data_IF_873281772564
#
_entry.id   IF_873281772564
#
_cell.length_a   1.000
_cell.length_b   1.000
_cell.length_c   1.000
_cell.angle_alpha   90.00
_cell.angle_beta   90.00
_cell.angle_gamma   90.00
#
_symmetry.space_group_name_H-M   'P 1'
#
loop_
_entity.id
_entity.type
_entity.pdbx_description
1 polymer ?
#
# COMPACT_ATOMS: atom_id res chain seq x y z
N UNK A 1 -84.11 -18.98 17.52
CA UNK A 1 -83.99 -17.47 17.85
C UNK A 1 -82.33 -17.89 16.98
N UNK A 2 -83.08 -16.43 15.65
CA UNK A 2 -81.77 -15.94 14.53
C UNK A 2 -80.19 -16.22 14.87
N UNK A 3 -79.49 -15.85 13.61
CA UNK A 3 -78.45 -14.90 13.66
C UNK A 3 -77.13 -15.45 13.51
N UNK A 4 -76.45 -15.76 12.53
CA UNK A 4 -76.12 -15.43 11.52
C UNK A 4 -74.92 -15.97 10.33
N UNK A 5 -75.10 -16.70 9.43
CA UNK A 5 -73.66 -17.14 8.77
C UNK A 5 -73.49 -15.85 7.95
N UNK A 6 -72.15 -15.22 8.57
CA UNK A 6 -71.17 -14.10 7.71
C UNK A 6 -70.65 -15.07 6.45
N UNK A 7 -70.77 -14.74 5.73
CA UNK A 7 -70.76 -14.43 4.03
C UNK A 7 -68.81 -14.00 4.25
N UNK A 8 -67.52 -14.75 3.56
CA UNK A 8 -66.26 -14.30 3.29
C UNK A 8 -66.28 -13.21 2.87
N UNK A 9 -65.60 -12.27 3.09
CA UNK A 9 -65.25 -10.54 2.34
C UNK A 9 -63.78 -10.76 1.64
N UNK A 10 -63.97 -10.62 0.31
CA UNK A 10 -63.00 -10.38 -0.72
C UNK A 10 -62.08 -9.29 -0.81
N UNK A 11 -61.10 -9.47 -0.07
CA UNK A 11 -60.06 -8.07 -0.40
C UNK A 11 -59.10 -8.07 -1.26
N UNK A 12 -59.58 -8.00 -2.92
CA UNK A 12 -58.85 -8.23 -3.57
C UNK A 12 -58.65 -6.84 -3.60
N UNK A 13 -56.67 -6.34 -3.53
CA UNK A 13 -56.20 -5.31 -4.04
C UNK A 13 -54.55 -5.73 -4.09
N UNK A 14 -54.58 -6.04 -5.59
CA UNK A 14 -52.78 -6.46 -5.83
C UNK A 14 -51.97 -5.26 -5.74
N UNK A 15 -51.97 -4.83 -5.05
CA UNK A 15 -50.75 -3.68 -4.93
C UNK A 15 -49.28 -4.44 -5.38
N UNK A 16 -49.14 -4.91 -6.49
CA UNK A 16 -48.19 -4.89 -7.07
C UNK A 16 -47.06 -3.80 -6.10
N UNK A 17 -46.35 -4.27 -4.84
CA UNK A 17 -44.65 -3.15 -4.70
C UNK A 17 -44.11 -3.76 -5.78
N UNK A 18 -43.65 -3.38 -7.04
CA UNK A 18 -42.96 -3.22 -8.06
C UNK A 18 -41.47 -3.43 -7.38
N UNK A 19 -41.18 -4.80 -7.84
CA UNK A 19 -39.73 -5.46 -8.14
C UNK A 19 -38.93 -4.68 -8.15
N UNK A 20 -37.93 -4.08 -6.87
CA UNK A 20 -37.14 -3.22 -7.51
C UNK A 20 -36.21 -3.44 -8.39
N UNK A 21 -36.40 -2.68 -9.35
CA UNK A 21 -35.29 -3.26 -10.41
C UNK A 21 -33.90 -3.98 -10.41
N UNK A 22 -34.37 -5.45 -10.83
CA UNK A 22 -32.73 -5.21 -10.56
C UNK A 22 -31.72 -4.76 -11.81
N UNK A 23 -30.83 -3.68 -10.94
CA UNK A 23 -29.84 -3.56 -11.43
C UNK A 23 -29.06 -4.51 -12.11
N UNK A 24 -29.51 -4.47 -13.36
CA UNK A 24 -28.57 -5.85 -13.83
C UNK A 24 -27.20 -4.95 -13.68
N UNK A 25 -26.68 -5.78 -12.46
CA UNK A 25 -24.89 -6.05 -12.65
C UNK A 25 -25.20 -6.63 -13.51
N UNK A 26 -24.89 -6.26 -15.27
CA UNK A 26 -24.22 -6.92 -16.15
C UNK A 26 -23.05 -7.76 -16.05
N UNK A 27 -23.21 -9.05 -15.93
CA UNK A 27 -22.38 -10.20 -15.70
C UNK A 27 -20.72 -9.66 -16.41
N UNK A 28 -20.20 -8.80 -15.73
CA UNK A 28 -19.00 -8.88 -15.89
C UNK A 28 -18.45 -10.15 -15.04
N UNK A 29 -17.87 -10.99 -15.85
CA UNK A 29 -17.29 -12.26 -15.22
C UNK A 29 -16.19 -11.32 -14.53
N UNK A 30 -16.35 -11.32 -12.97
CA UNK A 30 -15.51 -11.11 -11.93
C UNK A 30 -13.91 -11.51 -11.56
N UNK A 31 -13.66 -12.23 -12.86
CA UNK A 31 -13.01 -13.11 -12.84
C UNK A 31 -11.54 -13.25 -13.72
N UNK A 32 -11.80 -12.68 -15.02
CA UNK A 32 -10.72 -12.05 -15.73
C UNK A 32 -10.84 -10.32 -15.79
N UNK A 33 -10.55 -10.08 -14.72
CA UNK A 33 -9.61 -8.63 -14.04
C UNK A 33 -8.54 -8.66 -14.02
N UNK A 34 -7.63 -8.24 -15.15
CA UNK A 34 -6.02 -8.62 -15.13
C UNK A 34 -5.78 -8.19 -14.15
N UNK A 35 -4.21 -8.58 -13.63
CA UNK A 35 -3.44 -8.44 -12.40
C UNK A 35 -3.72 -6.60 -12.79
N UNK A 36 -4.02 -5.67 -13.52
CA UNK A 36 -3.98 -4.44 -13.92
C UNK A 36 -5.20 -3.90 -13.15
N UNK A 37 -6.02 -4.54 -12.97
CA UNK A 37 -7.67 -3.73 -12.57
C UNK A 37 -7.40 -3.78 -10.97
N UNK A 38 -6.37 -5.02 -10.33
CA UNK A 38 -6.03 -4.62 -9.10
C UNK A 38 -5.61 -3.54 -8.30
N UNK A 39 -5.30 -2.61 -9.15
CA UNK A 39 -3.94 -1.35 -9.09
C UNK A 39 -4.96 -0.50 -9.06
N UNK A 40 -6.15 -0.72 -9.50
CA UNK A 40 -6.58 1.08 -10.17
C UNK A 40 -7.90 1.52 -8.96
N UNK A 41 -8.04 0.23 -7.68
CA UNK A 41 -8.96 0.52 -6.72
C UNK A 41 -9.04 -0.35 -5.92
N UNK A 42 -9.71 0.33 -4.39
CA UNK A 42 -9.82 -0.32 -3.35
C UNK A 42 -10.42 -1.25 -2.92
N UNK A 43 -11.43 -1.44 -3.92
CA UNK A 43 -12.79 -2.45 -4.12
C UNK A 43 -12.44 -3.53 -4.36
N UNK A 44 -13.32 -4.33 -3.40
CA UNK A 44 -13.18 -5.63 -3.53
C UNK A 44 -12.06 -6.47 -2.83
N UNK A 45 -11.65 -7.73 -3.24
CA UNK A 45 -10.81 -9.01 -2.09
C UNK A 45 -9.86 -9.22 -3.46
N UNK A 46 -8.96 -9.76 -2.98
CA UNK A 46 -7.47 -10.50 -3.52
C UNK A 46 -6.75 -11.90 -2.99
N UNK A 47 -7.03 -13.12 -3.22
CA UNK A 47 -6.53 -13.87 -2.82
C UNK A 47 -4.97 -13.87 -2.58
N UNK A 48 -4.27 -14.63 -1.76
CA UNK A 48 -2.77 -14.65 -1.53
C UNK A 48 -1.97 -14.79 -3.16
N UNK A 49 -2.46 -15.53 -3.92
CA UNK A 49 -1.36 -15.61 -5.19
C UNK A 49 -1.80 -14.06 -6.08
N UNK A 50 -2.84 -13.78 -6.35
CA UNK A 50 -2.87 -12.22 -6.68
C UNK A 50 -2.09 -11.19 -6.06
N UNK A 51 -2.07 -10.95 -4.42
CA UNK A 51 -1.26 -10.46 -3.90
C UNK A 51 0.37 -10.14 -4.04
N UNK A 52 0.68 -11.57 -4.02
CA UNK A 52 2.08 -11.69 -4.39
C UNK A 52 2.35 -11.49 -6.02
N UNK A 53 1.91 -11.86 -6.28
CA UNK A 53 2.12 -11.22 -8.38
C UNK A 53 2.22 -9.84 -8.57
N UNK A 54 1.28 -9.05 -7.75
CA UNK A 54 1.10 -7.56 -7.81
C UNK A 54 2.05 -7.04 -7.28
N UNK A 55 2.58 -7.69 -5.84
CA UNK A 55 3.76 -6.96 -4.94
C UNK A 55 4.87 -7.25 -5.81
N UNK A 56 4.91 -8.38 -6.35
CA UNK A 56 6.13 -8.57 -7.62
C UNK A 56 6.39 -7.63 -8.66
N UNK A 57 5.18 -7.31 -9.30
CA UNK A 57 4.90 -6.51 -10.53
C UNK A 57 5.24 -4.84 -9.94
N UNK A 58 4.71 -4.43 -8.57
CA UNK A 58 5.64 -3.17 -8.28
C UNK A 58 6.72 -3.27 -7.29
N UNK A 59 6.85 -4.33 -6.99
CA UNK A 59 8.71 -4.54 -7.11
C UNK A 59 9.46 -4.06 -8.02
N UNK A 60 9.22 -5.07 -9.36
CA UNK A 60 9.52 -4.79 -10.22
C UNK A 60 10.13 -3.30 -10.75
N UNK A 61 8.68 -2.53 -10.82
CA UNK A 61 8.66 -1.67 -10.95
C UNK A 61 9.36 -0.17 -10.33
N UNK A 62 9.31 -0.36 -9.16
CA UNK A 62 9.93 0.11 -8.04
C UNK A 62 11.48 0.22 -8.13
N UNK A 63 11.85 -0.67 -8.87
CA UNK A 63 13.20 -0.88 -8.96
C UNK A 63 13.53 0.21 -10.38
N UNK A 64 12.73 -0.61 -11.69
CA UNK A 64 12.96 0.41 -12.57
C UNK A 64 13.31 1.79 -12.34
N UNK A 65 11.94 1.83 -11.54
CA UNK A 65 11.75 3.54 -11.34
C UNK A 65 13.13 4.27 -10.57
N UNK A 66 13.54 3.68 -9.69
CA UNK A 66 14.75 3.66 -8.86
C UNK A 66 15.81 3.72 -9.71
N UNK A 67 15.87 2.93 -10.52
CA UNK A 67 17.10 2.84 -11.39
C UNK A 67 17.42 3.98 -12.29
N UNK A 68 16.30 4.40 -13.03
CA UNK A 68 15.84 5.22 -14.18
C UNK A 68 16.20 6.86 -13.47
N UNK A 69 15.93 7.03 -12.00
CA UNK A 69 15.95 7.96 -11.40
C UNK A 69 17.22 8.72 -10.41
N UNK A 70 17.86 7.10 -10.42
CA UNK A 70 19.66 7.02 -9.71
C UNK A 70 20.08 8.42 -9.97
N UNK A 71 20.65 8.79 -11.57
CA UNK A 71 21.00 9.83 -11.75
C UNK A 71 20.89 11.03 -11.41
N UNK A 72 19.17 11.36 -11.47
CA UNK A 72 19.02 12.83 -10.66
C UNK A 72 18.85 12.76 -9.21
N UNK A 73 18.76 11.63 -8.29
CA UNK A 73 18.98 10.81 -7.32
C UNK A 73 20.46 11.32 -6.29
N UNK A 74 21.16 10.62 -6.88
CA UNK A 74 22.63 10.69 -6.54
C UNK A 74 23.13 11.95 -6.77
N UNK A 75 22.89 12.71 -8.60
CA UNK A 75 23.71 13.41 -8.94
C UNK A 75 25.21 13.48 -9.59
N UNK A 76 25.80 14.11 -9.19
CA UNK A 76 27.71 13.88 -8.64
C UNK A 76 27.95 13.66 -8.02
N UNK A 77 27.36 13.51 -6.85
CA UNK A 77 27.71 12.92 -5.57
C UNK A 77 28.74 11.91 -5.04
N UNK A 78 28.91 10.85 -6.60
CA UNK A 78 29.98 10.06 -6.30
C UNK A 78 31.18 10.10 -6.72
N UNK A 79 30.96 11.39 -8.17
CA UNK A 79 32.68 12.02 -8.19
C UNK A 79 32.43 12.76 -6.99
N UNK A 80 32.34 13.51 -6.42
CA UNK A 80 32.33 14.66 -5.63
C UNK A 80 32.90 13.89 -3.95
N UNK A 81 32.04 12.63 -3.71
CA UNK A 81 32.65 11.93 -2.93
C UNK A 81 34.36 11.25 -3.06
N UNK A 82 34.29 10.82 -4.51
CA UNK A 82 35.89 10.25 -4.37
C UNK A 82 36.54 11.67 -5.02
N UNK A 83 36.58 12.66 -5.40
CA UNK A 83 37.53 13.89 -5.18
C UNK A 83 37.77 14.25 -3.83
N UNK A 84 36.93 14.42 -2.68
CA UNK A 84 36.85 14.69 -1.29
C UNK A 84 37.49 13.57 -0.85
N UNK A 85 37.42 12.50 -0.81
CA UNK A 85 38.39 11.47 0.20
C UNK A 85 39.57 11.16 -0.50
N UNK A 86 39.53 11.37 -1.63
CA UNK A 86 41.32 11.53 -2.22
C UNK A 86 42.43 12.81 -1.82
N UNK A 87 41.58 13.33 -1.29
CA UNK A 87 42.30 14.59 -0.59
C UNK A 87 43.24 13.60 0.87
N UNK A 88 44.75 14.08 1.24
CA UNK A 88 45.12 13.59 2.05
C UNK A 88 44.49 14.32 3.32
N UNK A 89 44.00 15.38 3.82
CA UNK A 89 43.76 16.37 4.52
C UNK A 89 41.97 16.81 4.39
N UNK A 90 41.20 15.60 4.11
CA UNK A 90 40.01 16.14 4.01
C UNK A 90 39.39 16.85 4.94
N UNK A 91 38.45 17.62 4.86
CA UNK A 91 38.20 18.19 6.44
C UNK A 91 36.59 17.24 6.42
N UNK A 92 36.37 16.75 7.66
CA UNK A 92 35.55 16.24 8.36
C UNK A 92 33.42 16.66 8.17
N UNK A 93 33.79 18.02 8.07
CA UNK A 93 32.73 18.93 8.35
C UNK A 93 32.25 19.08 6.86
N UNK A 94 33.11 19.02 5.56
CA UNK A 94 33.06 19.02 3.83
C UNK A 94 32.50 17.60 3.77
N UNK A 95 32.82 16.36 4.37
CA UNK A 95 32.47 15.44 4.13
C UNK A 95 30.92 15.08 4.99
N UNK A 96 30.90 15.32 6.13
CA UNK A 96 29.32 15.38 6.56
C UNK A 96 28.60 16.01 5.78
N UNK A 97 28.82 17.49 5.78
CA UNK A 97 27.69 18.50 4.43
C UNK A 97 27.57 17.48 3.32
N UNK A 98 28.53 16.84 2.65
CA UNK A 98 28.38 16.11 1.32
C UNK A 98 27.29 14.83 1.24
N UNK A 99 27.48 14.12 2.60
CA UNK A 99 26.62 12.95 2.96
C UNK A 99 24.93 13.39 3.34
N UNK A 100 25.19 14.45 4.08
CA UNK A 100 23.47 15.38 4.35
C UNK A 100 22.86 15.53 2.82
N UNK A 101 23.67 15.97 2.21
CA UNK A 101 23.27 16.56 1.02
C UNK A 101 22.93 15.23 -0.01
N UNK A 102 23.34 14.27 -0.35
CA UNK A 102 23.11 12.82 -0.22
C UNK A 102 21.68 12.25 0.23
N UNK A 103 22.03 12.11 1.38
CA UNK A 103 20.82 11.71 2.02
C UNK A 103 19.46 12.46 1.76
N UNK A 104 19.53 13.87 1.50
CA UNK A 104 18.08 14.37 1.60
C UNK A 104 17.84 14.88 0.10
N UNK A 105 18.75 14.44 -0.95
CA UNK A 105 18.60 14.32 -2.57
C UNK A 105 17.94 12.91 -2.56
N UNK A 106 18.35 11.61 -1.85
CA UNK A 106 18.26 10.56 -1.95
C UNK A 106 16.29 10.36 -1.30
N UNK A 107 16.57 10.94 -0.21
CA UNK A 107 15.05 11.01 0.55
C UNK A 107 14.21 11.74 -0.62
N UNK A 108 14.03 12.80 -1.05
CA UNK A 108 13.00 13.24 -1.82
C UNK A 108 12.82 12.49 -3.24
N UNK A 109 13.77 11.86 -3.65
CA UNK A 109 13.87 10.82 -4.69
C UNK A 109 12.68 9.57 -4.05
N UNK A 110 13.28 9.05 -3.01
CA UNK A 110 12.39 7.93 -2.81
C UNK A 110 10.77 8.09 -2.11
N UNK A 111 10.97 10.05 -1.98
CA UNK A 111 9.26 10.39 -1.66
C UNK A 111 8.48 10.17 -2.91
N UNK A 112 9.23 10.71 -4.39
CA UNK A 112 8.39 10.45 -5.40
C UNK A 112 8.26 9.59 -6.11
N UNK A 113 9.18 8.79 -5.89
CA UNK A 113 8.67 6.86 -5.83
C UNK A 113 7.60 6.26 -5.28
N UNK A 114 7.78 6.38 -4.07
CA UNK A 114 6.78 6.37 -2.98
C UNK A 114 5.38 6.88 -3.53
N UNK A 115 5.38 7.85 -4.04
CA UNK A 115 3.94 8.70 -4.26
C UNK A 115 3.27 8.36 -5.79
N UNK A 116 4.22 7.73 -6.59
CA UNK A 116 3.87 7.01 -7.72
C UNK A 116 3.55 5.36 -7.94
N UNK A 117 3.97 4.94 -6.82
CA UNK A 117 3.80 3.69 -6.56
C UNK A 117 2.64 2.93 -5.73
N UNK A 118 2.71 4.54 -4.74
CA UNK A 118 1.99 3.97 -3.36
C UNK A 118 0.76 3.93 -3.66
N UNK A 119 0.10 4.46 -4.69
CA UNK A 119 -1.59 4.28 -4.74
C UNK A 119 -1.61 2.60 -4.93
N UNK A 120 -1.10 2.15 -5.88
CA UNK A 120 -1.72 0.53 -6.69
C UNK A 120 -0.83 -0.14 -5.53
N UNK A 121 0.00 0.51 -4.36
CA UNK A 121 0.33 -0.57 -3.78
C UNK A 121 -0.48 -0.38 -2.50
N UNK A 122 -0.95 0.58 -1.74
CA UNK A 122 -1.84 0.50 -0.99
C UNK A 122 -3.67 -0.34 -1.30
N UNK A 123 -3.88 0.33 -2.58
CA UNK A 123 -4.85 -0.61 -3.08
C UNK A 123 -4.70 -2.09 -3.06
N UNK A 124 -3.58 -3.08 -3.59
CA UNK A 124 -3.49 -4.30 -3.24
C UNK A 124 -3.31 -4.80 -1.65
N UNK A 125 -2.65 -3.88 -0.81
CA UNK A 125 -2.47 -3.98 0.64
C UNK A 125 -4.38 -3.91 1.26
N UNK A 126 -5.02 -2.99 0.61
CA UNK A 126 -6.99 -3.06 1.50
C UNK A 126 -7.29 -3.78 0.77
N UNK A 127 -7.34 -4.48 -0.79
CA UNK A 127 -8.29 -5.37 -0.92
C UNK A 127 -7.36 -6.85 -0.27
N UNK A 128 -6.45 -7.00 0.12
CA UNK A 128 -5.63 -7.95 0.67
C UNK A 128 -6.05 -8.20 2.19
N UNK A 129 -6.39 -7.23 2.69
CA UNK A 129 -7.15 -7.01 4.16
C UNK A 129 -8.64 -7.11 4.22
N UNK A 130 -8.97 -6.49 3.00
CA UNK A 130 -10.83 -7.06 2.87
C UNK A 130 -10.69 -8.60 2.68
N UNK A 131 -9.90 -9.16 2.14
CA UNK A 131 -9.93 -10.53 1.80
C UNK A 131 -10.10 -11.57 3.61
N UNK A 132 -9.23 -10.86 4.72
CA UNK A 132 -9.73 -10.93 5.61
C UNK A 132 -10.34 -10.69 6.70
N UNK A 133 -11.69 -9.92 5.79
CA UNK A 133 -12.80 -9.01 6.42
C UNK A 133 -12.00 -8.02 7.40
N UNK A 134 -10.99 -6.99 7.32
CA UNK A 134 -10.34 -6.09 7.98
C UNK A 134 -10.39 -5.19 7.09
N UNK A 135 -10.82 -3.66 7.60
CA UNK A 135 -11.08 -2.71 6.50
C UNK A 135 -9.72 -1.53 6.01
N UNK A 136 -8.33 -2.34 6.59
CA UNK A 136 -7.13 -1.95 5.81
C UNK A 136 -6.64 -0.65 6.14
N UNK A 137 -7.52 0.04 7.62
CA UNK A 137 -7.02 1.08 7.77
C UNK A 137 -5.46 0.78 8.58
N UNK A 138 -5.13 -0.22 8.93
CA UNK A 138 -3.40 -0.69 9.30
C UNK A 138 -2.73 -0.02 8.18
N UNK A 139 -3.26 -0.90 7.14
CA UNK A 139 -2.18 -0.66 5.60
C UNK A 139 -2.10 0.80 5.36
N UNK A 140 -3.13 1.98 5.60
CA UNK A 140 -2.88 3.19 5.12
C UNK A 140 -2.56 3.53 6.36
N UNK A 141 -2.39 3.37 7.99
CA UNK A 141 -1.12 3.95 8.78
C UNK A 141 -0.06 3.50 8.18
N UNK A 142 0.61 1.98 7.95
CA UNK A 142 2.00 1.98 7.36
C UNK A 142 2.08 2.96 5.93
N UNK A 143 1.48 3.23 5.18
CA UNK A 143 2.00 4.41 4.23
C UNK A 143 1.74 5.47 4.57
N UNK A 144 1.08 5.67 5.63
CA UNK A 144 0.81 7.22 6.34
C UNK A 144 2.57 7.43 7.36
N UNK A 145 2.77 6.23 8.08
CA UNK A 145 3.65 6.81 7.95
C UNK A 145 5.25 6.62 7.78
N UNK A 146 5.17 5.72 6.49
CA UNK A 146 6.08 5.71 5.44
C UNK A 146 6.47 6.97 4.79
N UNK A 147 5.18 7.41 4.05
CA UNK A 147 5.54 9.07 3.52
C UNK A 147 5.62 10.08 4.42
N UNK A 148 5.21 9.86 5.98
CA UNK A 148 5.63 11.04 7.01
C UNK A 148 7.08 11.17 7.56
N UNK A 149 7.58 9.59 7.28
CA UNK A 149 9.37 9.44 7.49
C UNK A 149 10.37 10.14 6.27
N UNK A 150 9.49 9.65 4.93
CA UNK A 150 10.27 10.52 3.85
C UNK A 150 9.96 11.77 3.41
N UNK A 151 9.11 12.56 4.02
CA UNK A 151 8.74 13.59 4.18
C UNK A 151 9.45 14.48 4.92
N UNK A 152 9.84 13.86 6.24
CA UNK A 152 10.82 14.36 6.93
C UNK A 152 12.57 14.18 6.78
N UNK A 153 12.82 13.40 6.08
CA UNK A 153 13.93 13.36 5.62
C UNK A 153 14.19 13.90 4.18
N UNK A 154 13.15 14.52 3.15
CA UNK A 154 13.09 14.96 2.41
C UNK A 154 13.62 16.61 2.76
N UNK A 155 12.94 17.02 3.71
CA UNK A 155 13.10 18.69 4.28
C UNK A 155 14.24 18.68 5.38
N UNK A 156 15.10 17.41 5.02
CA UNK A 156 16.30 17.81 6.62
C UNK A 156 15.85 17.41 7.95
N UNK A 157 14.48 16.63 8.31
CA UNK A 157 14.51 16.24 9.47
C UNK A 157 14.80 14.94 9.88
N UNK A 158 15.47 15.08 10.76
CA UNK A 158 16.13 13.48 11.66
C UNK A 158 17.04 12.83 11.17
N UNK A 159 17.40 13.61 10.47
CA UNK A 159 19.07 13.69 10.53
C UNK A 159 20.13 14.84 11.17
N UNK A 160 21.07 14.09 12.11
CA UNK A 160 22.06 15.11 13.03
C UNK A 160 23.66 14.97 12.71
N UNK A 161 24.24 16.20 12.77
CA UNK A 161 25.93 15.84 12.44
C UNK A 161 26.26 15.43 13.87
N UNK A 162 26.85 14.33 14.29
CA UNK A 162 27.50 13.60 15.98
C UNK A 162 28.74 13.88 15.50
N UNK A 163 29.89 14.43 16.25
CA UNK A 163 31.17 14.12 16.65
C UNK A 163 31.79 13.32 17.31
N UNK A 164 32.91 12.35 16.62
CA UNK A 164 33.56 11.46 16.69
C UNK A 164 34.87 11.66 17.14
N UNK A 165 35.74 10.56 18.01
CA UNK A 165 37.19 10.59 17.87
C UNK A 165 37.62 11.11 16.77
N UNK A 166 37.49 10.80 15.38
CA UNK A 166 37.79 10.24 13.86
C UNK A 166 36.87 11.49 13.00
N UNK A 167 36.41 12.22 13.33
CA UNK A 167 35.37 12.98 12.23
C UNK A 167 33.80 13.40 13.20
N UNK A 168 33.39 13.88 11.88
CA UNK A 168 31.88 14.38 11.89
C UNK A 168 31.24 12.98 10.82
N UNK A 169 29.99 12.53 12.00
CA UNK A 169 29.61 11.49 10.89
C UNK A 169 27.74 12.06 10.92
N UNK A 170 27.06 11.50 10.25
CA UNK A 170 25.57 12.15 9.65
C UNK A 170 24.89 10.64 10.27
N UNK A 171 24.39 11.14 11.49
CA UNK A 171 23.26 10.08 12.17
C UNK A 171 22.10 10.63 12.20
N UNK A 172 20.81 8.94 12.50
CA UNK A 172 19.86 9.24 12.26
C UNK A 172 19.52 9.92 13.92
N UNK A 173 18.12 11.11 14.17
CA UNK A 173 17.94 11.56 15.34
C UNK A 173 17.09 10.26 16.23
N UNK A 174 17.15 10.25 17.25
CA UNK A 174 16.09 9.06 18.03
C UNK A 174 14.71 9.18 17.50
N UNK A 175 13.81 10.35 17.63
CA UNK A 175 13.34 10.02 17.17
C UNK A 175 12.55 9.78 15.84
N UNK A 176 13.52 9.82 14.82
CA UNK A 176 13.46 9.38 13.20
C UNK A 176 14.10 7.51 13.40
N UNK A 177 14.53 7.43 14.20
CA UNK A 177 14.74 5.95 14.66
C UNK A 177 13.50 5.38 15.17
N UNK A 178 13.01 5.64 15.84
CA UNK A 178 11.97 5.35 16.72
C UNK A 178 10.71 5.08 15.82
N UNK A 179 10.63 6.03 14.73
CA UNK A 179 9.22 6.38 13.72
C UNK A 179 10.13 5.24 12.54
N UNK A 180 10.79 4.82 12.76
CA UNK A 180 11.08 3.41 11.59
C UNK A 180 11.12 2.32 11.68
N UNK A 181 11.18 2.21 13.65
CA UNK A 181 10.87 0.72 14.20
C UNK A 181 9.90 0.67 14.34
N UNK A 182 8.82 1.57 14.58
CA UNK A 182 7.44 1.45 14.54
C UNK A 182 6.74 1.21 13.31
N UNK A 183 7.15 2.08 12.11
CA UNK A 183 6.95 1.60 11.11
C UNK A 183 7.14 0.54 10.39
N UNK A 184 8.14 -0.21 10.78
CA UNK A 184 8.94 -1.84 10.53
C UNK A 184 8.20 -2.95 11.21
N UNK A 185 8.03 -2.49 12.32
CA UNK A 185 7.15 -3.44 13.01
C UNK A 185 5.79 -3.42 12.54
N UNK A 186 4.85 -1.96 12.57
CA UNK A 186 3.92 -2.47 11.31
C UNK A 186 3.77 -3.43 10.46
N UNK A 187 4.89 -2.87 9.37
CA UNK A 187 5.09 -3.59 8.42
C UNK A 187 5.69 -5.22 8.44
N UNK A 188 6.07 -5.73 9.27
CA UNK A 188 6.57 -6.76 9.56
C UNK A 188 5.04 -7.59 9.73
N UNK A 189 4.19 -7.31 10.76
CA UNK A 189 3.09 -7.66 10.76
C UNK A 189 2.00 -7.78 10.16
N UNK A 190 2.25 -6.45 9.05
CA UNK A 190 1.25 -6.50 7.40
C UNK A 190 1.64 -7.61 6.73
N UNK A 191 3.25 -7.85 6.51
CA UNK A 191 3.97 -8.49 6.05
C UNK A 191 3.24 -9.74 6.05
N UNK A 192 3.21 -10.48 7.37
CA UNK A 192 2.95 -12.11 7.99
C UNK A 192 1.63 -12.12 7.64
N UNK A 193 0.69 -11.09 8.37
CA UNK A 193 -0.40 -11.47 7.63
C UNK A 193 -1.31 -11.27 6.92
N UNK A 194 -1.24 -10.87 5.54
CA UNK A 194 -1.02 -10.55 4.50
C UNK A 194 -0.47 -11.47 3.40
N UNK A 195 0.58 -11.80 3.62
CA UNK A 195 1.66 -12.92 2.77
C UNK A 195 1.26 -14.31 3.06
N UNK A 196 1.07 -14.58 4.54
CA UNK A 196 0.96 -16.23 4.81
C UNK A 196 -0.13 -16.38 5.18
N UNK A 197 -1.16 -15.60 6.13
CA UNK A 197 -2.55 -16.32 6.60
C UNK A 197 -3.59 -16.24 5.65
N UNK A 198 -4.36 -16.91 5.92
CA UNK A 198 -5.69 -17.47 5.01
C UNK A 198 -6.62 -15.82 4.40
N UNK A 199 -7.49 -15.77 3.50
CA UNK A 199 -8.28 -15.22 3.69
C UNK A 199 -9.51 -15.86 4.48
N UNK A 200 -10.83 -14.92 4.49
CA UNK A 200 -12.44 -15.44 4.99
C UNK A 200 -12.73 -16.12 4.24
N UNK A 201 -13.41 -17.41 3.67
CA UNK A 201 -13.71 -18.35 2.88
C UNK A 201 -15.37 -17.78 2.96
N UNK A 202 -15.81 -17.82 2.16
CA UNK A 202 -17.19 -17.18 1.45
C UNK A 202 -17.22 -16.16 1.14
N UNK A 203 -18.22 -15.48 0.94
CA UNK A 203 -18.74 -14.05 1.12
C UNK A 203 -18.29 -12.88 2.48
N UNK A 204 -17.85 -11.97 2.07
CA UNK A 204 -17.77 -10.83 3.52
C UNK A 204 -18.12 -10.01 3.09
N UNK A 205 -18.41 -8.48 3.50
CA UNK A 205 -18.56 -6.89 3.49
C UNK A 205 -18.32 -6.65 2.20
N UNK A 206 -16.68 -7.18 1.76
CA UNK A 206 -16.11 -6.41 0.93
C UNK A 206 -16.65 -7.50 -0.79
N UNK A 207 -17.52 -8.32 -0.95
CA UNK A 207 -17.74 -8.70 -1.69
C UNK A 207 -17.52 -10.38 -1.88
N UNK A 208 -17.50 -11.26 -2.97
CA UNK A 208 -17.27 -12.94 -2.93
C UNK A 208 -16.03 -13.21 -2.39
N UNK A 209 -16.21 -14.72 -2.29
CA UNK A 209 -15.05 -15.36 -2.56
C UNK A 209 -14.27 -15.76 -3.49
N UNK A 210 -12.70 -14.50 -3.33
CA UNK A 210 -12.09 -14.53 -4.52
C UNK A 210 -11.52 -16.33 -5.55
N UNK A 211 -11.34 -17.14 -4.37
CA UNK A 211 -11.39 -18.49 -4.64
C UNK A 211 -12.62 -19.25 -5.03
N UNK A 212 -14.04 -18.70 -4.55
CA UNK A 212 -15.16 -19.64 -5.15
C UNK A 212 -14.95 -20.30 -6.52
N UNK A 213 -15.38 -21.50 -6.63
CA UNK A 213 -15.53 -22.17 -8.03
C UNK A 213 -16.18 -21.08 -9.26
N UNK A 214 -15.55 -21.08 -10.55
CA UNK A 214 -16.49 -20.07 -11.56
C UNK A 214 -16.99 -21.33 -12.21
N UNK A 215 -18.41 -20.22 -12.69
CA UNK A 215 -19.17 -21.11 -13.71
C UNK A 215 -18.15 -22.28 -15.18
N UNK A 216 -17.02 -21.20 -15.35
CA UNK A 216 -15.92 -22.58 -16.28
C UNK A 216 -15.87 -23.54 -15.59
N UNK A 217 -15.66 -23.73 -14.44
CA UNK A 217 -14.76 -25.05 -13.40
C UNK A 217 -16.06 -26.05 -12.96
N UNK A 218 -17.44 -25.40 -13.09
CA UNK A 218 -18.64 -26.35 -13.53
C UNK A 218 -19.02 -27.13 -14.55
N UNK A 219 -17.88 -26.86 -15.67
CA UNK A 219 -18.46 -27.28 -17.00
C UNK A 219 -17.25 -28.14 -17.15
#
# INVERSE_FOLDING_TARGET
MQRGAGRPRPLASAKRLAYARPILLRGRDLRMSGIVDSFRSFEGRIARKGFWLGVLVLALLAIVLTLLLAPLMSGDFLQRAMILFEQPDYDGAEASALMLEAAQRGAWASLVVNLIIGYPALALMVKRRHDRNSSGADAIVLYALTLLGLALQSVGIGNEIVAFEDGLVVAPTLPLIALNIVTGLLGLYLFIVMGFLKGTAGPNRYGPDPLAPTQQDAR
#
